data_IF_312488510525
#
_entry.id   IF_312488510525
#
_cell.length_a   1.000
_cell.length_b   1.000
_cell.length_c   1.000
_cell.angle_alpha   90.00
_cell.angle_beta   90.00
_cell.angle_gamma   90.00
#
_symmetry.space_group_name_H-M   'P 1'
#
loop_
_entity.id
_entity.type
_entity.pdbx_description
1 polymer ?
#
# COMPACT_ATOMS: atom_id res chain seq x y z
N UNK A 1 -3.74 10.82 30.09
CA UNK A 1 -3.71 9.63 29.15
C UNK A 1 -3.28 8.65 29.82
N UNK A 2 -4.09 7.30 29.64
CA UNK A 2 -3.21 6.09 30.16
C UNK A 2 -2.08 5.88 29.39
N UNK A 3 -0.90 5.03 30.06
CA UNK A 3 0.45 4.82 29.59
C UNK A 3 0.59 3.71 30.23
N UNK A 4 1.63 2.79 29.60
CA UNK A 4 1.64 1.24 29.80
C UNK A 4 2.89 1.61 30.76
N UNK A 5 3.57 1.20 31.47
CA UNK A 5 4.93 1.14 32.59
C UNK A 5 5.35 -0.46 32.80
N UNK A 6 6.27 -0.65 32.11
CA UNK A 6 7.02 -2.26 32.63
C UNK A 6 7.64 -1.69 33.98
N UNK A 7 7.38 -2.78 34.85
CA UNK A 7 7.88 -2.68 36.32
C UNK A 7 7.87 -4.34 36.67
N UNK A 8 9.17 -4.64 36.64
CA UNK A 8 9.67 -5.86 37.32
C UNK A 8 9.28 -7.25 36.10
N UNK A 9 9.05 -6.65 34.61
CA UNK A 9 8.85 -7.76 33.92
C UNK A 9 6.97 -7.87 33.59
N UNK A 10 6.23 -6.84 34.29
CA UNK A 10 5.16 -6.98 34.51
C UNK A 10 4.31 -5.55 33.36
N UNK A 11 3.49 -5.41 32.91
CA UNK A 11 3.06 -4.31 32.14
C UNK A 11 1.80 -3.56 32.98
N UNK A 12 1.82 -2.29 33.22
CA UNK A 12 1.17 -2.01 34.11
C UNK A 12 0.23 -0.66 33.29
N UNK A 13 -1.03 -0.53 33.58
CA UNK A 13 -1.65 0.50 32.89
C UNK A 13 -1.52 1.63 33.63
N UNK A 14 -1.19 3.25 33.93
CA UNK A 14 -1.04 3.67 34.79
C UNK A 14 -1.94 5.11 34.43
N UNK A 15 -3.15 5.33 34.98
CA UNK A 15 -4.04 6.38 34.74
C UNK A 15 -4.92 6.61 33.55
N UNK A 16 -5.05 4.98 33.82
CA UNK A 16 -6.78 4.81 33.12
C UNK A 16 -7.54 5.16 34.14
N UNK A 17 -8.84 5.85 33.64
CA UNK A 17 -9.95 6.40 33.91
C UNK A 17 -10.94 5.32 33.55
N UNK A 18 -11.39 4.34 34.65
CA UNK A 18 -12.74 3.89 33.85
C UNK A 18 -14.31 4.26 34.76
N UNK A 19 -15.18 4.29 33.80
CA UNK A 19 -16.11 4.68 34.33
C UNK A 19 -16.83 4.15 35.33
N UNK A 20 -17.32 4.95 36.37
CA UNK A 20 -17.95 4.22 37.48
C UNK A 20 -18.62 2.33 37.32
N UNK A 21 -19.18 2.37 36.25
CA UNK A 21 -19.95 1.35 36.45
C UNK A 21 -18.82 -0.23 36.23
N UNK A 22 -17.57 0.39 34.81
CA UNK A 22 -16.50 -0.87 35.28
C UNK A 22 -15.80 -0.77 36.26
N UNK A 23 -16.10 0.54 37.41
CA UNK A 23 -14.85 0.51 38.50
C UNK A 23 -15.79 -0.59 39.32
N UNK A 24 -16.99 -0.29 39.49
CA UNK A 24 -17.67 -1.14 40.22
C UNK A 24 -18.02 -3.06 39.93
N UNK A 25 -17.53 -3.12 38.84
CA UNK A 25 -17.24 -4.16 38.64
C UNK A 25 -16.10 -5.21 38.33
N UNK A 26 -14.96 -4.22 38.29
CA UNK A 26 -13.36 -4.74 39.31
C UNK A 26 -13.58 -4.82 40.23
N UNK A 27 -14.11 -4.01 41.06
CA UNK A 27 -14.16 -4.85 42.81
C UNK A 27 -15.03 -5.50 43.25
N UNK A 28 -16.50 -6.27 42.47
CA UNK A 28 -16.65 -7.34 42.36
C UNK A 28 -16.47 -8.15 41.90
N UNK A 29 -15.23 -8.46 40.86
CA UNK A 29 -14.85 -9.55 40.35
C UNK A 29 -13.59 -10.75 41.12
N UNK A 30 -14.35 -11.79 41.34
CA UNK A 30 -14.15 -12.85 42.39
C UNK A 30 -12.10 -12.32 42.46
N UNK A 31 -11.29 -11.89 41.95
CA UNK A 31 -10.09 -12.24 41.76
C UNK A 31 -9.62 -10.33 40.39
N UNK A 32 -10.50 -9.74 40.94
CA UNK A 32 -9.98 -8.09 40.99
C UNK A 32 -9.31 -7.99 39.44
N UNK A 33 -9.96 -8.44 38.68
CA UNK A 33 -9.63 -8.31 37.12
C UNK A 33 -10.84 -8.59 35.69
N UNK A 34 -10.57 -7.15 35.11
CA UNK A 34 -11.47 -7.36 34.31
C UNK A 34 -11.14 -7.66 32.62
N UNK A 35 -11.40 -7.77 31.63
CA UNK A 35 -11.05 -8.16 30.56
C UNK A 35 -11.06 -7.30 29.75
N UNK A 36 -10.15 -6.29 29.12
CA UNK A 36 -9.77 -5.77 28.28
C UNK A 36 -8.84 -5.29 27.24
N UNK A 37 -9.72 -4.29 26.25
CA UNK A 37 -8.75 -4.11 24.83
C UNK A 37 -7.87 -2.99 24.85
N UNK A 38 -6.63 -3.34 24.90
CA UNK A 38 -5.91 -2.10 24.51
C UNK A 38 -5.21 -1.98 22.78
N UNK A 39 -5.52 -0.58 22.94
CA UNK A 39 -4.95 -0.14 21.59
C UNK A 39 -3.66 0.77 21.91
N UNK A 40 -2.69 0.55 21.43
CA UNK A 40 -1.83 1.31 21.23
C UNK A 40 -2.14 2.47 20.18
N UNK A 41 -1.68 3.84 21.17
CA UNK A 41 -2.22 5.17 20.47
C UNK A 41 -0.72 5.57 19.66
N UNK A 42 -0.57 5.63 18.67
CA UNK A 42 0.44 6.79 17.85
C UNK A 42 0.24 8.27 17.91
N UNK A 43 1.06 8.62 18.85
CA UNK A 43 0.73 10.14 19.53
C UNK A 43 1.31 11.15 18.76
N UNK A 44 2.17 10.51 17.41
CA UNK A 44 2.85 11.68 15.93
C UNK A 44 1.17 11.86 15.52
N UNK A 45 1.31 13.05 14.99
CA UNK A 45 0.53 13.85 14.38
C UNK A 45 0.45 13.97 12.68
N UNK A 46 -0.94 13.58 12.04
CA UNK A 46 -0.60 14.42 10.85
C UNK A 46 0.33 15.37 9.75
N UNK A 47 1.35 15.33 9.36
CA UNK A 47 2.08 16.39 8.97
C UNK A 47 1.24 17.37 7.37
N UNK A 48 1.06 18.46 7.81
CA UNK A 48 0.88 19.22 6.61
C UNK A 48 0.44 18.57 5.06
N UNK A 49 2.24 18.70 4.66
CA UNK A 49 2.90 17.96 3.72
C UNK A 49 1.67 16.58 3.40
N UNK A 50 1.53 15.54 4.14
CA UNK A 50 0.86 14.45 4.01
C UNK A 50 -0.74 14.80 3.64
N UNK A 51 -1.30 16.02 4.68
CA UNK A 51 -2.50 15.98 4.13
C UNK A 51 -2.34 17.09 2.87
N UNK A 52 -1.78 17.94 2.92
CA UNK A 52 -2.16 17.68 1.39
C UNK A 52 -1.80 17.14 0.10
N UNK A 53 -1.14 16.32 0.58
CA UNK A 53 -0.78 14.83 -0.43
C UNK A 53 -2.37 14.57 -0.51
N UNK A 54 -2.86 13.89 0.88
CA UNK A 54 -4.25 13.44 0.63
C UNK A 54 -5.56 13.91 -0.20
N UNK A 55 -5.28 15.48 -0.09
CA UNK A 55 -6.12 16.08 -0.59
C UNK A 55 -6.15 16.49 -2.14
N UNK A 56 -4.80 16.15 -2.24
CA UNK A 56 -3.97 16.07 -4.12
C UNK A 56 -4.34 14.65 -4.51
N UNK A 57 -4.73 13.52 -4.05
CA UNK A 57 -4.45 12.66 -4.97
C UNK A 57 -6.42 12.76 -4.82
N UNK A 58 -7.24 12.93 -3.66
CA UNK A 58 -8.68 13.15 -3.97
C UNK A 58 -8.72 14.32 -5.06
N UNK A 59 -8.21 15.29 -5.42
CA UNK A 59 -8.65 16.32 -6.66
C UNK A 59 -8.23 15.10 -7.75
N UNK A 60 -7.43 14.75 -8.05
CA UNK A 60 -7.03 13.21 -9.11
C UNK A 60 -7.98 12.82 -9.13
N UNK A 61 -8.63 11.95 -8.02
CA UNK A 61 -9.90 11.14 -8.63
C UNK A 61 -11.21 12.04 -8.92
N UNK A 62 -11.29 13.16 -8.30
CA UNK A 62 -12.25 13.97 -8.60
C UNK A 62 -12.85 14.23 -9.81
N UNK A 63 -11.14 14.70 -10.49
CA UNK A 63 -11.35 15.45 -11.77
C UNK A 63 -11.51 14.37 -13.02
N UNK A 64 -11.17 12.79 -12.29
CA UNK A 64 -11.29 11.55 -13.48
C UNK A 64 -12.50 11.23 -13.09
N UNK A 65 -13.62 11.19 -12.19
CA UNK A 65 -14.72 10.54 -11.82
C UNK A 65 -15.85 11.62 -12.06
N UNK A 66 -15.55 12.58 -11.96
CA UNK A 66 -16.80 13.71 -11.86
C UNK A 66 -17.27 14.10 -10.67
N UNK A 67 -16.81 13.07 -9.53
CA UNK A 67 -17.38 13.34 -8.15
C UNK A 67 -16.56 14.59 -7.52
N UNK A 68 -17.46 14.87 -6.53
CA UNK A 68 -17.35 15.96 -5.68
C UNK A 68 -16.13 15.78 -4.49
N UNK A 69 -14.91 16.57 -4.50
CA UNK A 69 -13.68 16.03 -3.80
C UNK A 69 -13.58 15.94 -2.45
N UNK A 70 -15.14 16.38 -1.19
CA UNK A 70 -15.22 15.61 0.01
C UNK A 70 -15.97 14.36 0.06
N UNK A 71 -16.82 14.25 -1.00
CA UNK A 71 -17.41 12.54 -1.64
C UNK A 71 -16.17 12.09 -1.91
N UNK A 72 -15.14 11.98 -2.78
CA UNK A 72 -13.74 11.13 -2.83
C UNK A 72 -13.36 10.51 -1.71
N UNK A 73 -12.98 11.96 -0.85
CA UNK A 73 -12.22 12.02 0.42
C UNK A 73 -12.90 11.32 1.66
N UNK A 74 -14.46 10.97 1.44
CA UNK A 74 -14.87 10.23 2.43
C UNK A 74 -15.12 9.40 2.44
N UNK A 75 -15.54 8.77 0.96
CA UNK A 75 -15.38 7.13 0.63
C UNK A 75 -14.17 6.68 0.46
N UNK A 76 -12.85 7.49 0.36
CA UNK A 76 -11.53 7.11 0.42
C UNK A 76 -11.04 6.53 2.25
N UNK A 77 -11.78 7.80 3.06
CA UNK A 77 -11.58 7.39 4.79
C UNK A 77 -12.34 6.10 5.18
N UNK A 78 -13.34 6.01 4.55
CA UNK A 78 -13.98 4.39 5.13
C UNK A 78 -13.58 3.49 4.18
N UNK A 79 -13.04 3.49 3.19
CA UNK A 79 -12.48 2.57 2.78
C UNK A 79 -11.42 1.84 3.78
N UNK A 80 -10.19 3.00 3.68
CA UNK A 80 -8.75 2.76 4.57
C UNK A 80 -9.50 1.98 6.08
N UNK A 81 -10.62 2.76 6.42
CA UNK A 81 -11.01 2.25 7.73
C UNK A 81 -11.36 0.95 8.01
N UNK A 82 -12.12 0.76 7.07
CA UNK A 82 -12.80 -0.83 6.57
C UNK A 82 -11.72 -1.78 6.39
N UNK A 83 -10.78 -1.37 5.44
CA UNK A 83 -9.73 -1.71 5.04
C UNK A 83 -8.46 -2.86 6.37
N UNK A 84 -8.75 -1.92 7.33
CA UNK A 84 -7.72 -1.87 8.02
C UNK A 84 -8.20 -2.35 9.87
N UNK A 85 -9.70 -2.32 9.84
CA UNK A 85 -10.55 -2.39 10.75
C UNK A 85 -10.58 -1.38 11.88
N UNK A 86 -9.61 0.03 11.63
CA UNK A 86 -10.12 0.98 12.41
C UNK A 86 -11.01 2.06 12.01
N UNK A 87 -11.05 2.64 12.99
CA UNK A 87 -12.41 4.14 12.91
C UNK A 87 -11.46 5.22 11.64
N UNK A 88 -12.66 6.44 11.46
CA UNK A 88 -12.62 7.38 10.41
C UNK A 88 -12.08 8.11 11.78
N UNK A 89 -10.88 8.27 11.21
CA UNK A 89 -10.02 9.59 11.81
C UNK A 89 -10.49 10.86 11.00
N UNK A 90 -10.26 12.41 11.75
CA UNK A 90 -10.06 13.04 11.18
C UNK A 90 -9.28 13.76 11.05
N UNK A 91 -8.51 14.62 9.46
CA UNK A 91 -7.72 14.78 8.91
C UNK A 91 -7.18 16.02 9.95
N UNK A 92 -7.94 16.86 10.45
CA UNK A 92 -7.62 17.76 11.31
C UNK A 92 -6.42 17.00 12.09
N UNK A 93 -6.38 15.71 12.86
CA UNK A 93 -5.53 15.98 13.84
C UNK A 93 -4.98 13.99 13.67
N UNK A 94 -5.47 13.75 13.27
CA UNK A 94 -4.94 11.84 12.59
C UNK A 94 -4.06 11.36 13.17
N UNK A 95 -3.71 10.75 13.68
CA UNK A 95 -2.04 9.96 13.65
C UNK A 95 -1.36 9.64 12.12
N UNK A 96 -0.46 9.76 12.22
CA UNK A 96 0.69 9.66 11.29
C UNK A 96 0.44 8.56 10.15
N UNK A 97 0.17 7.11 11.44
CA UNK A 97 -0.20 5.77 11.17
C UNK A 97 -1.34 5.86 10.45
N UNK A 98 -2.35 6.42 10.48
CA UNK A 98 -3.85 6.55 9.86
C UNK A 98 -3.51 7.59 8.52
N UNK A 99 -2.83 8.49 8.54
CA UNK A 99 -2.91 9.76 7.39
C UNK A 99 -1.69 8.30 5.98
N UNK A 100 -0.83 7.92 6.83
CA UNK A 100 -0.09 7.08 5.62
C UNK A 100 -1.01 6.32 4.95
N UNK A 101 -2.01 5.03 5.51
CA UNK A 101 -2.82 4.39 5.43
C UNK A 101 -3.67 4.69 4.57
N UNK A 102 -4.13 6.03 4.95
CA UNK A 102 -5.42 6.82 3.54
C UNK A 102 -4.44 6.92 2.34
N UNK A 103 -3.63 7.50 2.78
CA UNK A 103 -2.76 7.57 0.72
C UNK A 103 -2.49 6.44 0.53
N UNK A 104 -2.24 5.17 1.18
CA UNK A 104 -1.54 3.67 0.30
C UNK A 104 -2.97 3.72 -0.09
N UNK A 105 -4.19 3.73 0.55
CA UNK A 105 -5.56 3.40 0.12
C UNK A 105 -5.69 3.73 -1.16
N UNK A 106 -5.64 5.24 -1.01
CA UNK A 106 -5.78 6.38 -2.17
C UNK A 106 -4.99 5.78 -3.11
N UNK A 107 -3.35 5.67 -3.10
CA UNK A 107 -2.95 5.30 -4.08
C UNK A 107 -3.49 3.70 -4.87
N UNK A 108 -3.49 2.85 -4.30
CA UNK A 108 -3.93 1.38 -4.03
C UNK A 108 -5.18 1.67 -5.11
N UNK A 109 -6.40 2.32 -5.03
CA UNK A 109 -7.59 2.66 -5.49
C UNK A 109 -7.47 3.17 -7.28
N UNK A 110 -6.51 3.96 -7.19
CA UNK A 110 -5.77 4.83 -8.18
C UNK A 110 -5.34 3.57 -9.40
N UNK A 111 -4.48 3.14 -8.76
CA UNK A 111 -4.15 2.15 -9.06
C UNK A 111 -4.49 0.46 -9.92
N UNK A 112 -5.62 0.16 -8.98
CA UNK A 112 -6.61 -0.83 -9.16
C UNK A 112 -7.39 -0.28 -10.14
N UNK A 113 -8.61 0.80 -10.28
CA UNK A 113 -8.97 1.78 -11.33
C UNK A 113 -8.36 2.47 -12.25
N UNK A 114 -7.50 2.31 -12.31
CA UNK A 114 -6.64 2.81 -13.76
C UNK A 114 -6.98 4.74 -13.38
N UNK A 115 -7.17 4.94 -12.10
CA UNK A 115 -7.43 6.12 -12.34
C UNK A 115 -5.78 7.07 -12.46
N UNK A 116 -5.81 8.30 -13.27
CA UNK A 116 -4.34 8.55 -13.40
C UNK A 116 -4.38 9.82 -12.07
N UNK A 117 -2.85 9.45 -11.79
CA UNK A 117 -2.42 10.59 -10.66
C UNK A 117 -1.36 11.26 -11.25
N UNK A 118 -1.10 12.63 -10.74
CA UNK A 118 -0.53 13.53 -11.46
C UNK A 118 1.25 13.06 -10.87
N UNK A 119 2.09 12.95 -11.91
CA UNK A 119 3.35 12.38 -11.40
C UNK A 119 4.09 13.47 -10.62
N UNK A 120 3.86 14.62 -10.90
CA UNK A 120 4.22 15.96 -10.10
C UNK A 120 4.16 15.94 -8.54
N UNK A 121 2.87 15.30 -7.69
CA UNK A 121 2.12 14.93 -6.79
C UNK A 121 3.16 14.15 -6.28
N UNK A 122 3.34 12.96 -6.74
CA UNK A 122 3.87 11.79 -6.63
C UNK A 122 5.30 12.15 -6.00
N UNK A 123 6.22 13.04 -7.21
CA UNK A 123 7.56 13.39 -6.50
C UNK A 123 7.37 14.47 -5.98
N UNK A 124 6.44 15.44 -5.77
CA UNK A 124 6.85 16.20 -4.58
C UNK A 124 6.48 16.00 -3.05
N UNK A 125 5.91 14.71 -3.22
CA UNK A 125 5.65 14.39 -1.65
C UNK A 125 6.73 13.27 -1.68
N UNK A 126 7.88 12.98 -2.54
CA UNK A 126 8.63 11.99 -2.33
C UNK A 126 7.90 10.19 -2.34
N UNK A 127 6.82 10.11 -2.50
CA UNK A 127 5.90 9.03 -2.59
C UNK A 127 6.57 7.91 -3.55
N UNK A 128 6.84 6.67 -2.62
CA UNK A 128 7.41 5.73 -3.05
C UNK A 128 6.70 4.09 -3.56
N UNK A 129 6.39 3.54 -4.44
CA UNK A 129 5.37 2.61 -4.64
C UNK A 129 6.43 1.34 -4.07
N UNK A 130 5.98 0.60 -2.95
CA UNK A 130 5.98 -0.41 -2.53
C UNK A 130 5.74 -1.99 -3.57
N UNK A 131 6.18 -3.02 -2.83
CA UNK A 131 6.28 -3.93 -3.54
C UNK A 131 5.09 -4.81 -4.27
N UNK A 132 3.80 -4.19 -3.21
CA UNK A 132 2.53 -5.04 -3.42
C UNK A 132 2.29 -4.18 -4.32
N UNK A 133 1.86 -2.79 -4.60
CA UNK A 133 1.79 -1.81 -5.30
C UNK A 133 2.55 -1.50 -6.50
N UNK A 134 4.17 -2.12 -6.87
CA UNK A 134 4.67 -2.24 -7.90
C UNK A 134 4.14 -4.03 -8.68
N UNK A 135 3.66 -4.91 -8.29
CA UNK A 135 3.28 -6.37 -8.39
C UNK A 135 1.75 -6.09 -8.58
N UNK A 136 0.82 -4.96 -8.31
CA UNK A 136 -0.55 -4.09 -9.05
C UNK A 136 -0.21 -3.67 -10.17
N UNK A 137 0.83 -3.19 -10.22
CA UNK A 137 1.31 -2.13 -11.69
C UNK A 137 1.54 -3.23 -12.73
N UNK A 138 2.32 -3.81 -12.41
CA UNK A 138 2.83 -5.38 -13.53
C UNK A 138 1.74 -5.89 -14.16
N UNK A 139 0.63 -6.24 -13.08
CA UNK A 139 -0.71 -6.65 -14.19
C UNK A 139 -1.58 -5.99 -14.63
N UNK A 140 -1.46 -4.26 -14.21
CA UNK A 140 -2.44 -3.53 -14.66
C UNK A 140 -1.93 -2.78 -16.07
N UNK A 141 -0.17 -2.58 -16.23
CA UNK A 141 0.67 -2.56 -17.27
C UNK A 141 0.98 -0.92 -17.13
N UNK A 142 1.30 -0.32 -15.53
CA UNK A 142 1.29 1.15 -15.35
C UNK A 142 2.68 1.26 -14.73
N UNK A 143 3.62 1.58 -16.18
CA UNK A 143 5.13 2.19 -15.67
C UNK A 143 5.03 2.88 -14.54
N UNK A 144 6.25 1.80 -13.49
CA UNK A 144 6.45 2.28 -12.34
C UNK A 144 7.19 3.99 -11.98
N UNK A 145 7.63 4.67 -13.08
CA UNK A 145 8.20 5.62 -12.89
C UNK A 145 7.02 6.93 -13.78
N UNK A 146 6.25 6.91 -14.30
CA UNK A 146 6.07 7.55 -15.17
C UNK A 146 4.27 7.45 -15.13
N UNK A 147 3.69 6.33 -15.24
CA UNK A 147 2.22 6.11 -15.35
C UNK A 147 2.47 5.61 -16.64
N UNK A 148 2.58 5.74 -17.51
CA UNK A 148 2.26 5.42 -18.82
C UNK A 148 2.37 3.96 -18.98
N UNK A 149 1.61 3.17 -20.41
CA UNK A 149 1.28 2.22 -20.26
C UNK A 149 3.07 1.20 -20.34
N UNK A 150 3.25 0.40 -19.94
CA UNK A 150 4.28 -0.62 -19.23
C UNK A 150 4.70 -2.18 -20.02
N UNK A 151 5.60 -2.52 -20.55
CA UNK A 151 6.27 -3.53 -20.26
C UNK A 151 6.39 -4.27 -19.47
N UNK A 152 6.76 -5.58 -19.37
CA UNK A 152 7.46 -6.31 -18.04
C UNK A 152 8.82 -6.49 -18.29
N UNK A 153 9.76 -5.30 -17.85
CA UNK A 153 11.07 -5.46 -17.81
C UNK A 153 11.84 -6.48 -16.73
N UNK A 154 12.97 -7.06 -17.15
CA UNK A 154 13.30 -7.92 -16.50
C UNK A 154 14.94 -7.28 -15.84
N UNK A 155 14.95 -7.52 -14.66
CA UNK A 155 15.86 -7.20 -14.03
C UNK A 155 17.17 -7.61 -14.13
N UNK A 156 16.65 -9.22 -13.80
CA UNK A 156 17.98 -9.77 -13.99
C UNK A 156 17.92 -10.34 -15.49
N UNK A 157 18.91 -9.88 -15.74
CA UNK A 157 19.47 -10.38 -17.41
C UNK A 157 19.18 -12.05 -17.74
N UNK A 158 17.63 -11.96 -18.88
CA UNK A 158 17.47 -13.06 -19.48
C UNK A 158 18.34 -13.05 -20.94
N UNK A 159 19.25 -14.35 -20.58
CA UNK A 159 19.77 -14.49 -21.79
C UNK A 159 19.08 -14.59 -23.41
N UNK A 160 19.86 -13.91 -24.39
CA UNK A 160 19.39 -14.03 -25.61
C UNK A 160 19.15 -15.02 -26.23
N UNK A 161 18.27 -15.40 -27.11
CA UNK A 161 17.44 -16.15 -27.57
C UNK A 161 16.67 -17.52 -26.49
N UNK A 162 15.94 -17.09 -25.22
CA UNK A 162 15.25 -17.73 -24.67
C UNK A 162 13.89 -17.39 -24.92
N UNK A 163 13.05 -18.07 -25.06
CA UNK A 163 11.67 -17.95 -25.62
C UNK A 163 10.70 -17.17 -24.18
N UNK A 164 10.99 -15.85 -24.15
CA UNK A 164 9.62 -15.61 -23.00
C UNK A 164 8.47 -16.00 -22.63
N UNK A 165 7.81 -16.81 -23.78
CA UNK A 165 6.59 -17.40 -23.78
C UNK A 165 6.51 -19.12 -23.15
N UNK A 166 7.98 -19.69 -22.94
CA UNK A 166 8.10 -20.52 -22.92
C UNK A 166 9.17 -20.91 -21.17
N UNK A 167 9.69 -19.83 -21.01
CA UNK A 167 10.97 -20.16 -20.42
C UNK A 167 10.46 -20.15 -18.91
N UNK A 168 11.00 -20.57 -17.26
CA UNK A 168 10.70 -19.68 -16.07
C UNK A 168 10.64 -18.83 -15.51
N UNK A 169 10.14 -17.75 -15.26
CA UNK A 169 10.27 -16.32 -15.00
C UNK A 169 10.58 -16.52 -13.61
N UNK A 170 10.26 -17.60 -12.41
CA UNK A 170 9.84 -17.35 -10.94
C UNK A 170 11.43 -16.94 -10.52
N UNK A 171 11.21 -16.49 -9.50
CA UNK A 171 12.19 -16.07 -8.59
C UNK A 171 13.70 -14.85 -9.15
N UNK A 172 12.62 -14.41 -10.80
CA UNK A 172 13.44 -13.18 -11.25
C UNK A 172 13.07 -11.69 -10.71
N UNK A 173 13.60 -10.74 -10.72
CA UNK A 173 13.36 -9.58 -10.20
C UNK A 173 12.61 -8.82 -11.46
N UNK A 174 11.42 -8.13 -11.53
CA UNK A 174 10.74 -7.46 -13.05
C UNK A 174 10.36 -6.21 -12.16
N UNK A 175 9.98 -5.01 -12.85
CA UNK A 175 9.42 -3.91 -12.82
C UNK A 175 8.79 -3.44 -14.09
N UNK A 176 7.55 -2.53 -14.30
CA UNK A 176 6.82 -2.70 -15.03
C UNK A 176 6.93 -1.21 -15.60
N UNK A 177 7.81 -1.14 -17.04
CA UNK A 177 8.16 0.30 -17.38
C UNK A 177 7.78 0.20 -19.07
N UNK A 178 7.43 1.91 -19.24
CA UNK A 178 6.83 2.13 -20.32
C UNK A 178 8.39 2.26 -21.21
N UNK A 179 8.26 1.86 -22.98
CA UNK A 179 9.06 1.92 -23.83
C UNK A 179 10.64 2.64 -23.33
N UNK A 180 10.18 3.92 -22.90
CA UNK A 180 11.58 4.78 -22.79
C UNK A 180 12.08 4.76 -21.81
N UNK A 181 11.31 4.39 -20.36
CA UNK A 181 12.14 4.06 -19.19
C UNK A 181 12.75 2.50 -19.38
N UNK A 182 11.77 1.77 -20.35
CA UNK A 182 12.75 0.50 -19.88
C UNK A 182 14.31 0.26 -20.85
N UNK A 183 13.87 1.35 -22.49
CA UNK A 183 15.81 1.80 -23.07
C UNK A 183 16.30 2.35 -21.88
N UNK A 184 15.78 3.52 -21.13
CA UNK A 184 16.94 4.36 -20.56
C UNK A 184 17.61 3.74 -19.25
N UNK A 185 16.65 2.18 -18.76
CA UNK A 185 17.13 1.69 -17.39
C UNK A 185 18.45 0.41 -18.32
N UNK A 186 17.87 0.18 -19.16
CA UNK A 186 19.29 -0.65 -19.84
C UNK A 186 20.70 0.50 -20.35
N UNK A 187 20.25 1.62 -20.55
CA UNK A 187 21.50 2.63 -21.12
C UNK A 187 21.91 2.68 -19.22
N UNK A 188 21.59 3.11 -18.42
CA UNK A 188 22.05 3.37 -17.02
C UNK A 188 22.46 2.33 -16.23
N UNK A 189 22.24 1.41 -16.60
CA UNK A 189 22.37 0.00 -15.78
C UNK A 189 21.34 -0.55 -14.80
N UNK A 190 20.90 -1.19 -14.38
CA UNK A 190 19.52 -1.87 -13.75
C UNK A 190 19.73 -1.42 -12.10
N UNK A 191 20.77 -1.60 -11.61
CA UNK A 191 20.54 -0.95 -10.35
C UNK A 191 20.68 -0.34 -9.68
N UNK A 192 21.81 0.70 -10.85
CA UNK A 192 21.45 2.39 -10.73
C UNK A 192 20.23 3.19 -10.90
N UNK A 193 19.71 2.60 -11.89
CA UNK A 193 18.61 3.32 -12.70
C UNK A 193 17.31 3.06 -11.41
N UNK A 194 17.07 1.48 -10.60
CA UNK A 194 16.44 1.53 -9.48
C UNK A 194 16.68 2.05 -8.24
N UNK A 195 17.76 2.50 -7.81
CA UNK A 195 18.19 3.54 -6.95
C UNK A 195 17.96 4.79 -7.05
N UNK A 196 18.03 5.04 -8.45
CA UNK A 196 18.17 6.58 -8.46
C UNK A 196 17.04 6.92 -8.93
N UNK A 197 15.47 5.94 -8.80
CA UNK A 197 14.11 6.10 -8.63
C UNK A 197 13.34 5.70 -7.40
N UNK A 198 14.40 5.58 -6.94
CA UNK A 198 13.31 4.43 -5.59
C UNK A 198 13.32 3.46 -6.03
N UNK A 199 12.94 2.80 -7.21
CA UNK A 199 12.04 1.49 -7.15
C UNK A 199 11.92 0.31 -6.73
N UNK A 200 11.25 -0.23 -6.35
CA UNK A 200 10.87 -1.53 -5.81
C UNK A 200 10.62 -2.84 -6.77
N UNK A 201 11.28 -3.69 -7.03
CA UNK A 201 11.45 -4.63 -7.85
C UNK A 201 10.63 -5.93 -7.28
N UNK A 202 9.73 -6.50 -7.99
CA UNK A 202 9.12 -7.80 -7.96
C UNK A 202 9.36 -9.26 -7.83
N UNK A 203 9.66 -10.04 -7.09
CA UNK A 203 10.18 -11.27 -7.34
C UNK A 203 8.55 -12.03 -7.97
N UNK A 204 9.38 -12.90 -9.51
CA UNK A 204 7.65 -13.13 -10.14
C UNK A 204 7.74 -14.05 -9.19
N UNK A 205 6.73 -14.72 -8.90
CA UNK A 205 5.68 -15.69 -9.12
C UNK A 205 4.88 -16.77 -9.56
N UNK A 206 4.52 -17.73 -9.09
CA UNK A 206 3.36 -18.55 -10.26
C UNK A 206 3.08 -17.68 -11.12
N UNK A 207 2.28 -16.80 -10.43
CA UNK A 207 1.01 -16.01 -11.01
C UNK A 207 1.35 -15.21 -11.75
N UNK A 208 2.64 -14.36 -11.66
CA UNK A 208 3.17 -13.16 -12.52
C UNK A 208 3.91 -14.42 -13.55
N UNK A 209 4.31 -15.19 -13.74
CA UNK A 209 5.13 -16.26 -14.64
C UNK A 209 4.09 -16.70 -15.67
N UNK A 210 2.96 -16.56 -14.96
CA UNK A 210 1.80 -16.92 -15.74
C UNK A 210 1.15 -15.74 -17.01
N UNK A 211 0.94 -14.70 -15.96
CA UNK A 211 0.72 -13.53 -16.42
C UNK A 211 1.99 -12.97 -17.75
N UNK A 212 2.67 -13.07 -17.39
CA UNK A 212 4.06 -13.08 -18.45
C UNK A 212 4.23 -13.68 -19.83
N UNK A 213 3.75 -14.96 -19.52
CA UNK A 213 4.07 -15.73 -20.50
C UNK A 213 2.36 -16.19 -21.47
N UNK A 214 1.32 -15.55 -21.08
CA UNK A 214 -0.12 -15.65 -21.30
C UNK A 214 -0.80 -14.22 -21.65
N UNK A 215 -0.33 -13.39 -20.95
CA UNK A 215 -0.90 -12.31 -20.99
C UNK A 215 -2.30 -11.64 -20.67
N UNK A 216 -2.63 -12.96 -19.17
CA UNK A 216 -4.28 -13.12 -18.96
C UNK A 216 -3.74 -13.44 -17.68
N UNK A 217 -4.49 -13.13 -16.67
CA UNK A 217 -4.51 -13.40 -15.32
C UNK A 217 -5.46 -14.44 -14.53
N UNK A 218 -4.81 -15.45 -14.06
CA UNK A 218 -5.68 -17.07 -14.11
C UNK A 218 -5.84 -16.41 -12.74
N UNK A 219 -7.08 -16.32 -12.01
CA UNK A 219 -7.87 -15.51 -11.12
C UNK A 219 -7.75 -17.52 -9.95
N UNK A 220 -8.62 -18.40 -10.33
CA UNK A 220 -8.76 -19.70 -10.08
C UNK A 220 -7.73 -20.48 -10.71
N UNK A 221 -7.05 -21.38 -9.60
CA UNK A 221 -6.63 -22.68 -10.42
C UNK A 221 -7.38 -23.53 -10.33
N UNK A 222 -7.84 -24.07 -11.57
CA UNK A 222 -8.54 -25.28 -12.40
C UNK A 222 -8.63 -26.21 -11.16
N UNK A 223 -9.04 -26.84 -10.87
CA UNK A 223 -8.82 -28.19 -9.75
C UNK A 223 -8.42 -29.22 -11.03
N UNK A 224 -7.05 -29.93 -10.54
CA UNK A 224 -6.79 -30.78 -11.08
C UNK A 224 -7.74 -31.82 -11.23
N UNK A 225 -8.18 -32.15 -12.87
CA UNK A 225 -8.84 -33.54 -13.31
C UNK A 225 -7.89 -34.10 -13.40
N UNK A 226 -7.68 -34.99 -12.14
CA UNK A 226 -6.81 -36.01 -12.34
C UNK A 226 -7.37 -36.92 -13.23
N UNK A 227 -6.70 -37.65 -14.28
CA UNK A 227 -6.92 -38.68 -15.29
C UNK A 227 -7.06 -38.24 -16.68
#
# INVERSE_FOLDING_TARGET
MARIRKINGIHVIEGAVLGEINDLFLDCSPDNYIDVEIKIIDTRRISEKQRNFIFALCDDISFYTGDEKNYCRIVMQYFNANLREIEVESLSNCSITYANGLIDTIINHCIDQRIPISGDIIKKNNYHFGSKQVYMMCFKRICAVCGARADIHHVDHVGMGNNRKKMSHIGKRVLPLCREHHNEIHNVGEDKYIDMNCLTPVIVDDKMDYFIKKGKLKIYKEERKNE
#
